data_IF_513222373143
#
_entry.id   IF_513222373143
#
_cell.length_a   1.000
_cell.length_b   1.000
_cell.length_c   1.000
_cell.angle_alpha   90.00
_cell.angle_beta   90.00
_cell.angle_gamma   90.00
#
_symmetry.space_group_name_H-M   'P 1'
#
loop_
_entity.id
_entity.type
_entity.pdbx_description
1 polymer ?
#
# COMPACT_ATOMS: atom_id res chain seq x y z
N UNK A 1 -6.76 -6.47 3.39
CA UNK A 1 -5.32 -5.11 3.75
C UNK A 1 -5.12 -5.78 5.17
N UNK A 2 -4.05 -4.01 5.38
CA UNK A 2 -3.12 -4.54 6.86
C UNK A 2 -4.54 -4.49 8.10
N UNK A 3 -4.18 -4.96 9.24
CA UNK A 3 -5.21 -5.19 10.74
C UNK A 3 -4.39 -4.59 11.55
N UNK A 4 -4.41 -2.58 11.96
CA UNK A 4 -3.69 -2.07 12.78
C UNK A 4 -3.79 -2.65 14.26
N UNK A 5 -4.52 -3.35 14.68
CA UNK A 5 -4.95 -4.10 16.13
C UNK A 5 -4.14 -5.63 16.39
N UNK A 6 -3.67 -5.76 15.76
CA UNK A 6 -2.40 -7.07 16.06
C UNK A 6 -1.13 -6.44 16.98
N UNK A 7 -0.86 -6.98 17.96
CA UNK A 7 0.28 -6.72 18.47
C UNK A 7 1.29 -6.80 17.29
N UNK A 8 1.96 -5.74 17.21
CA UNK A 8 2.65 -5.13 16.22
C UNK A 8 4.08 -5.28 16.99
N UNK A 9 5.23 -5.73 16.86
CA UNK A 9 6.36 -5.93 17.24
C UNK A 9 7.23 -4.06 16.88
N UNK A 10 8.51 -3.69 17.47
CA UNK A 10 8.85 -2.59 16.82
C UNK A 10 9.74 -3.48 15.75
N UNK A 11 10.19 -2.38 14.46
CA UNK A 11 9.48 -0.52 14.43
C UNK A 11 8.30 -0.27 13.56
N UNK A 12 7.65 -1.39 13.61
CA UNK A 12 5.54 -1.70 13.10
C UNK A 12 4.77 -0.57 14.11
N UNK A 13 4.95 -1.06 15.53
CA UNK A 13 4.20 -0.77 16.31
C UNK A 13 4.23 1.02 16.12
N UNK A 14 5.71 1.37 15.99
CA UNK A 14 5.95 3.09 16.46
C UNK A 14 5.41 3.82 14.84
N UNK A 15 5.59 2.84 13.89
CA UNK A 15 5.22 3.34 12.12
C UNK A 15 3.85 3.49 12.45
N UNK A 16 2.72 2.35 12.55
CA UNK A 16 1.30 2.53 12.75
C UNK A 16 0.62 3.49 13.32
N UNK A 17 1.53 3.83 14.59
CA UNK A 17 1.11 5.32 15.88
C UNK A 17 1.19 6.10 14.92
N UNK A 18 2.33 6.35 14.03
CA UNK A 18 2.34 7.80 13.25
C UNK A 18 1.78 7.63 12.37
N UNK A 19 1.32 6.81 11.36
CA UNK A 19 0.29 6.78 10.33
C UNK A 19 -0.16 5.31 9.96
N UNK A 20 -1.64 5.47 10.34
CA UNK A 20 -2.27 3.87 10.51
C UNK A 20 -2.78 3.33 8.70
N UNK A 21 -1.75 2.97 7.64
CA UNK A 21 -1.98 2.92 6.39
C UNK A 21 -2.95 1.93 6.04
N UNK A 22 -3.62 1.29 7.36
CA UNK A 22 -4.97 0.47 7.23
C UNK A 22 -6.46 1.37 6.86
N UNK A 23 -6.45 1.96 7.52
CA UNK A 23 -7.62 3.61 7.77
C UNK A 23 -7.02 4.38 6.67
N UNK A 24 -5.86 4.82 6.54
CA UNK A 24 -5.75 6.39 6.01
C UNK A 24 -4.71 6.39 4.99
N UNK A 25 -5.16 7.17 3.81
CA UNK A 25 -4.62 7.26 2.83
C UNK A 25 -3.27 7.29 2.29
N UNK A 26 -2.67 6.26 2.02
CA UNK A 26 -0.97 5.90 1.99
C UNK A 26 -0.48 7.13 1.36
N UNK A 27 -0.99 7.51 0.70
CA UNK A 27 -0.20 8.65 -0.77
C UNK A 27 -0.49 9.57 0.12
N UNK A 28 -1.01 10.16 1.62
CA UNK A 28 -1.03 10.92 1.96
C UNK A 28 -0.04 10.81 3.18
N UNK A 29 0.69 9.96 3.35
CA UNK A 29 1.65 9.59 4.18
C UNK A 29 3.27 10.02 4.37
N UNK A 30 3.33 10.90 5.28
CA UNK A 30 4.58 12.19 5.68
C UNK A 30 5.57 11.14 5.75
N UNK A 31 6.86 11.93 6.05
CA UNK A 31 8.05 11.25 6.66
C UNK A 31 8.48 10.87 7.70
N UNK A 32 8.28 9.78 8.31
CA UNK A 32 8.51 9.42 10.11
C UNK A 32 10.30 9.93 10.12
N UNK A 33 11.08 10.65 11.24
CA UNK A 33 12.48 10.89 11.47
C UNK A 33 12.86 11.53 10.36
N UNK A 34 11.75 12.49 10.03
CA UNK A 34 12.46 13.17 9.15
C UNK A 34 13.59 12.83 7.48
N UNK A 35 13.25 11.50 7.75
CA UNK A 35 13.91 10.57 6.25
C UNK A 35 13.57 11.06 5.11
N UNK A 36 13.87 10.91 4.23
CA UNK A 36 13.21 10.64 2.58
C UNK A 36 12.46 9.73 3.14
N UNK A 37 10.53 10.65 2.57
CA UNK A 37 9.69 9.72 2.44
C UNK A 37 9.88 8.26 1.65
N UNK A 38 10.40 7.93 0.44
CA UNK A 38 10.78 6.84 -0.24
C UNK A 38 11.53 5.67 0.60
N UNK A 39 12.23 6.05 1.63
CA UNK A 39 12.95 5.16 2.46
C UNK A 39 12.07 4.96 3.58
N UNK A 40 11.24 5.93 4.19
CA UNK A 40 10.10 5.80 5.29
C UNK A 40 9.25 4.36 5.18
N UNK A 41 8.40 4.84 3.37
CA UNK A 41 7.40 4.09 2.85
C UNK A 41 7.94 2.91 2.96
N UNK A 42 9.31 2.78 2.16
CA UNK A 42 9.85 1.04 1.79
C UNK A 42 9.79 0.70 3.06
N UNK A 43 10.28 0.87 4.15
CA UNK A 43 10.82 0.55 5.85
C UNK A 43 9.38 0.44 6.06
N UNK A 44 8.57 0.91 6.77
CA UNK A 44 7.00 0.49 6.47
C UNK A 44 6.56 -0.89 5.80
N UNK A 45 6.59 -0.38 4.97
CA UNK A 45 5.44 -1.64 3.79
C UNK A 45 6.82 -2.95 3.91
N UNK A 46 8.37 -3.01 4.42
CA UNK A 46 9.00 -4.35 4.35
C UNK A 46 8.35 -4.73 6.13
N UNK A 47 8.20 -4.04 6.94
CA UNK A 47 7.70 -4.72 8.29
C UNK A 47 6.26 -5.22 8.43
N UNK A 48 5.44 -4.05 7.59
CA UNK A 48 4.24 -4.88 7.01
C UNK A 48 3.56 -6.14 6.30
N UNK A 49 5.12 -6.43 5.86
CA UNK A 49 5.19 -7.40 5.20
C UNK A 49 5.96 -8.85 6.17
N UNK A 50 7.04 -8.12 6.71
CA UNK A 50 7.35 -8.98 8.00
C UNK A 50 6.48 -9.74 9.23
N UNK A 51 5.33 -8.65 9.40
CA UNK A 51 4.27 -8.70 10.45
C UNK A 51 3.26 -10.53 9.87
N UNK A 52 3.60 -10.17 8.57
CA UNK A 52 2.78 -11.48 7.96
C UNK A 52 3.04 -12.97 7.71
N UNK A 53 4.54 -12.55 7.90
CA UNK A 53 5.24 -14.08 7.95
C UNK A 53 5.90 -13.96 6.09
N UNK A 54 5.92 -12.53 5.66
CA UNK A 54 6.16 -12.55 4.33
C UNK A 54 7.48 -11.92 4.38
N UNK A 55 8.16 -11.50 3.58
CA UNK A 55 9.24 -10.67 3.12
C UNK A 55 8.68 -9.61 1.69
N UNK A 56 9.98 -8.56 1.91
CA UNK A 56 9.42 -7.42 0.51
C UNK A 56 10.89 -6.94 0.68
N UNK A 57 11.44 -6.70 -0.68
CA UNK A 57 12.34 -6.47 -1.29
C UNK A 57 11.92 -5.62 -2.53
N UNK A 58 12.73 -4.73 -3.17
CA UNK A 58 12.52 -4.12 -4.11
C UNK A 58 13.15 -5.66 -5.31
N UNK A 59 13.85 -5.99 -5.47
CA UNK A 59 14.38 -6.86 -6.25
C UNK A 59 13.16 -8.67 -5.96
N UNK A 60 12.64 -8.49 -5.08
CA UNK A 60 11.86 -9.42 -4.75
C UNK A 60 10.58 -9.22 -3.74
N UNK A 61 9.55 -8.53 -4.91
CA UNK A 61 7.80 -7.82 -3.98
C UNK A 61 7.39 -9.05 -3.10
N UNK A 62 7.28 -10.21 -4.06
CA UNK A 62 7.11 -11.20 -3.38
C UNK A 62 5.44 -11.40 -3.35
N UNK A 63 4.69 -11.28 -2.19
CA UNK A 63 2.78 -10.72 -2.41
C UNK A 63 2.60 -9.89 -2.86
N UNK A 64 3.39 -8.83 -2.97
CA UNK A 64 3.08 -7.54 -3.54
C UNK A 64 2.90 -7.56 -5.35
N UNK A 65 3.54 -8.80 -5.78
CA UNK A 65 3.29 -8.77 -7.33
C UNK A 65 2.11 -9.98 -7.88
N UNK A 66 1.51 -10.24 -6.87
CA UNK A 66 0.43 -11.37 -6.48
C UNK A 66 -0.70 -10.66 -6.73
N UNK A 67 -2.00 -11.44 -7.52
CA UNK A 67 -3.06 -10.87 -8.81
C UNK A 67 -4.13 -10.29 -7.14
N UNK A 68 -3.96 -11.03 -5.72
CA UNK A 68 -4.47 -10.85 -4.73
C UNK A 68 -4.16 -9.59 -4.01
N UNK A 69 -3.22 -9.57 -4.47
CA UNK A 69 -2.26 -7.90 -4.04
C UNK A 69 -2.90 -6.70 -4.16
N UNK A 70 -2.99 -6.98 -5.71
CA UNK A 70 -4.18 -5.48 -6.50
C UNK A 70 -5.13 -5.76 -6.39
N UNK A 71 -6.07 -7.16 -6.24
CA UNK A 71 -7.41 -7.24 -6.04
C UNK A 71 -7.38 -6.44 -4.49
N UNK A 72 -7.17 -6.38 -3.40
CA UNK A 72 -7.11 -5.54 -2.36
C UNK A 72 -6.90 -4.09 -2.74
N UNK A 73 -6.06 -4.03 -3.68
CA UNK A 73 -6.08 -1.93 -4.11
C UNK A 73 -7.02 -1.65 -4.66
N UNK A 74 -7.39 -2.53 -5.58
CA UNK A 74 -9.14 -2.09 -6.38
C UNK A 74 -10.31 -2.00 -5.74
N UNK A 75 -10.32 -3.04 -4.41
CA UNK A 75 -11.13 -2.99 -3.34
C UNK A 75 -11.03 -1.90 -2.50
N UNK A 76 -9.78 -1.29 -2.21
CA UNK A 76 -9.83 -0.03 -1.33
C UNK A 76 -10.61 0.99 -1.74
N UNK A 77 -9.91 1.00 -3.60
CA UNK A 77 -10.25 2.52 -3.94
C UNK A 77 -12.34 2.25 -4.41
N UNK A 78 -12.73 0.92 -4.51
CA UNK A 78 -14.26 1.04 -4.66
C UNK A 78 -14.43 1.20 -3.06
N UNK A 79 -14.23 0.68 -2.27
CA UNK A 79 -14.76 0.74 -0.25
C UNK A 79 -14.41 2.60 -0.16
N UNK A 80 -13.20 3.11 -0.61
CA UNK A 80 -12.82 4.23 0.04
C UNK A 80 -12.01 5.27 -1.52
N UNK A 81 -13.56 5.85 -1.75
CA UNK A 81 -13.30 6.71 -2.99
C UNK A 81 -12.27 7.97 -3.18
N UNK A 82 -12.33 8.21 -1.86
CA UNK A 82 -11.20 9.20 -1.55
C UNK A 82 -9.55 9.10 -1.11
N UNK A 83 -9.31 7.40 -1.00
CA UNK A 83 -7.89 7.21 -1.24
C UNK A 83 -6.99 6.96 -2.52
N UNK A 84 -6.16 7.05 -3.02
CA UNK A 84 -5.24 6.71 -3.86
C UNK A 84 -6.27 6.91 -5.47
N UNK A 85 -5.99 8.41 -4.91
CA UNK A 85 -6.08 9.30 -6.13
C UNK A 85 -5.45 8.91 -7.62
N UNK A 86 -4.48 9.10 -7.22
CA UNK A 86 -2.88 8.84 -8.66
C UNK A 86 -3.34 7.34 -8.83
N UNK A 87 -3.68 6.56 -8.31
CA UNK A 87 -3.63 4.94 -8.83
C UNK A 87 -4.85 5.17 -9.10
N UNK A 88 -6.01 5.57 -8.66
CA UNK A 88 -7.55 5.15 -9.28
C UNK A 88 -7.44 5.96 -11.02
N UNK A 89 -6.65 6.91 -10.92
CA UNK A 89 -6.44 7.59 -12.81
C UNK A 89 -5.74 6.82 -13.59
N UNK A 90 -4.57 5.94 -12.55
CA UNK A 90 -4.18 5.12 -13.76
C UNK A 90 -4.80 3.81 -13.81
N UNK A 91 -6.02 3.42 -13.18
CA UNK A 91 -6.53 2.20 -13.27
C UNK A 91 -7.81 2.76 -14.45
N UNK A 92 -8.38 3.93 -14.36
CA UNK A 92 -9.28 4.35 -15.35
C UNK A 92 -8.89 4.66 -16.71
N UNK A 93 -7.34 5.19 -16.76
CA UNK A 93 -6.40 5.05 -18.05
C UNK A 93 -6.30 3.91 -18.63
N UNK A 94 -6.03 2.28 -17.52
CA UNK A 94 -5.77 1.23 -18.41
C UNK A 94 -7.18 0.68 -18.94
N UNK A 95 -8.32 0.69 -18.17
CA UNK A 95 -9.81 0.73 -18.19
C UNK A 95 -9.72 1.07 -19.82
N UNK A 96 -9.87 2.62 -19.67
CA UNK A 96 -9.99 3.12 -21.49
C UNK A 96 -9.41 2.88 -22.37
N UNK A 97 -8.30 2.28 -22.21
CA UNK A 97 -7.17 1.81 -23.56
C UNK A 97 -8.06 0.59 -23.83
N UNK A 98 -8.42 -0.31 -22.76
CA UNK A 98 -9.02 -1.45 -23.17
C UNK A 98 -10.04 -1.93 -23.69
N UNK A 99 -11.05 -0.75 -23.42
CA UNK A 99 -12.59 -0.28 -24.31
C UNK A 99 -12.09 0.00 -25.79
N UNK A 100 -10.93 0.67 -25.84
CA UNK A 100 -10.54 1.10 -27.34
C UNK A 100 -9.91 0.25 -27.72
N UNK A 101 -9.09 -0.83 -27.30
CA UNK A 101 -8.73 -1.81 -27.92
C UNK A 101 -9.67 -3.09 -28.53
N UNK A 102 -10.80 -3.36 -27.79
CA UNK A 102 -11.84 -4.48 -28.04
C UNK A 102 -13.07 -3.94 -28.39
N UNK A 103 -12.93 -2.33 -29.23
CA UNK A 103 -13.72 -2.19 -30.17
C UNK A 103 -13.30 -2.06 -31.35
#
# INVERSE_FOLDING_TARGET
MFDSRQPQEEPLSSYAKYYDISQDDPELMGDYDRSNHAKFHGSYLKEVFKAKNTSYSKTKPRDAQEKKYLDQLLKRIDEKPEHLQTFQSFVQFCEMINQKINT
#
